data_IF_837664555451
#
_entry.id   IF_837664555451
#
_cell.length_a   1.000
_cell.length_b   1.000
_cell.length_c   1.000
_cell.angle_alpha   90.00
_cell.angle_beta   90.00
_cell.angle_gamma   90.00
#
_symmetry.space_group_name_H-M   'P 1'
#
loop_
_entity.id
_entity.type
_entity.pdbx_description
1 polymer ?
#
# COMPACT_ATOMS: atom_id res chain seq x y z
N UNK A 1 -4.19 -35.74 58.04
CA UNK A 1 -4.49 -36.01 56.20
C UNK A 1 -4.29 -35.24 55.50
N UNK A 2 -2.98 -35.25 55.00
CA UNK A 2 -2.49 -36.06 53.66
C UNK A 2 -0.92 -36.55 53.43
N UNK A 3 -0.98 -37.27 53.03
CA UNK A 3 0.25 -38.39 52.94
C UNK A 3 0.30 -37.99 51.37
N UNK A 4 1.54 -38.06 50.46
CA UNK A 4 2.71 -39.13 50.21
C UNK A 4 3.69 -37.95 49.49
N UNK A 5 4.98 -37.41 49.38
CA UNK A 5 6.32 -38.93 49.45
C UNK A 5 5.96 -39.00 47.81
N UNK A 6 7.76 -38.80 47.41
CA UNK A 6 8.02 -38.65 46.18
C UNK A 6 8.50 -40.23 45.59
N UNK A 7 7.98 -40.51 44.49
CA UNK A 7 8.71 -41.71 43.67
C UNK A 7 8.82 -41.85 41.82
N UNK A 8 10.17 -42.00 41.86
CA UNK A 8 10.92 -41.52 40.16
C UNK A 8 10.93 -42.93 39.34
N UNK A 9 11.07 -43.26 38.06
CA UNK A 9 11.52 -43.49 36.80
C UNK A 9 10.68 -44.40 36.32
N UNK A 10 10.90 -44.51 34.85
CA UNK A 10 11.33 -45.53 34.00
C UNK A 10 10.40 -45.84 32.86
N UNK A 11 9.88 -45.60 31.76
CA UNK A 11 10.44 -46.11 30.95
C UNK A 11 10.07 -45.89 29.24
N UNK A 12 10.52 -45.48 28.24
CA UNK A 12 10.31 -44.76 26.76
C UNK A 12 10.38 -46.44 26.34
N UNK A 13 9.10 -46.80 25.23
CA UNK A 13 10.16 -46.74 24.20
C UNK A 13 9.66 -45.98 22.90
N UNK A 14 10.32 -45.52 22.10
CA UNK A 14 10.26 -45.38 20.64
C UNK A 14 9.55 -46.50 19.94
N UNK A 15 8.57 -44.82 19.36
CA UNK A 15 8.03 -45.65 17.96
C UNK A 15 8.33 -44.29 16.73
N UNK A 16 9.70 -45.21 15.55
CA UNK A 16 10.12 -44.57 14.97
C UNK A 16 9.34 -45.78 13.76
N UNK A 17 8.47 -45.00 12.95
CA UNK A 17 7.92 -45.67 11.78
C UNK A 17 8.44 -44.81 10.86
N UNK A 18 9.52 -44.81 9.81
CA UNK A 18 9.64 -44.46 8.16
C UNK A 18 8.64 -45.47 7.84
N UNK A 19 8.23 -44.42 6.17
CA UNK A 19 8.08 -44.99 5.12
C UNK A 19 8.55 -44.09 4.03
N UNK A 20 9.29 -44.90 3.13
CA UNK A 20 10.21 -44.81 1.99
C UNK A 20 10.23 -44.49 0.62
N UNK A 21 10.15 -43.17 0.39
CA UNK A 21 10.28 -43.40 -1.30
C UNK A 21 10.93 -42.05 -1.68
N UNK A 22 12.20 -42.75 -1.84
CA UNK A 22 13.33 -42.18 -2.72
C UNK A 22 13.13 -42.28 -4.07
N UNK A 23 13.22 -41.39 -4.93
CA UNK A 23 14.12 -41.24 -5.85
C UNK A 23 13.93 -41.43 -7.21
N UNK A 24 13.73 -40.86 -8.20
CA UNK A 24 15.08 -39.78 -8.72
C UNK A 24 14.48 -39.40 -10.56
N UNK A 25 15.20 -38.89 -11.15
CA UNK A 25 15.27 -37.89 -12.03
C UNK A 25 14.85 -37.68 -13.61
N UNK A 26 13.91 -37.23 -14.43
CA UNK A 26 13.97 -36.99 -15.60
C UNK A 26 14.37 -35.66 -16.40
N UNK A 27 15.33 -34.98 -16.75
CA UNK A 27 15.73 -34.52 -17.47
C UNK A 27 14.55 -33.41 -18.35
N UNK A 28 15.00 -32.00 -17.58
CA UNK A 28 14.32 -30.74 -18.99
C UNK A 28 15.15 -29.73 -18.59
N UNK A 29 16.05 -29.66 -19.54
CA UNK A 29 17.20 -28.57 -20.16
C UNK A 29 16.78 -27.51 -19.47
N UNK A 30 17.92 -26.95 -19.05
CA UNK A 30 18.12 -25.08 -18.65
C UNK A 30 18.10 -24.55 -20.45
N UNK A 31 16.97 -23.86 -20.35
CA UNK A 31 16.94 -22.63 -21.94
C UNK A 31 16.40 -21.73 -20.94
N UNK A 32 16.53 -20.24 -21.00
CA UNK A 32 16.45 -19.13 -21.24
C UNK A 32 16.07 -18.50 -20.47
N UNK A 33 15.81 -17.32 -19.62
CA UNK A 33 15.22 -16.13 -19.34
C UNK A 33 14.75 -15.31 -20.67
N UNK A 34 12.92 -15.55 -20.74
CA UNK A 34 12.06 -15.18 -20.80
C UNK A 34 11.86 -13.37 -20.92
N UNK A 35 11.98 -12.45 -21.49
CA UNK A 35 11.99 -11.56 -21.34
C UNK A 35 10.43 -10.63 -22.00
N UNK A 36 9.87 -9.88 -20.94
CA UNK A 36 8.92 -9.47 -21.40
C UNK A 36 8.45 -9.18 -22.98
N UNK A 37 9.64 -8.23 -23.86
CA UNK A 37 9.45 -8.44 -24.76
C UNK A 37 8.76 -9.25 -25.91
N UNK A 38 8.93 -10.60 -25.61
CA UNK A 38 8.89 -11.51 -26.25
C UNK A 38 7.55 -11.71 -26.54
N UNK A 39 6.65 -11.71 -25.27
CA UNK A 39 5.13 -11.51 -24.94
C UNK A 39 4.34 -10.85 -25.73
N UNK A 40 5.13 -9.52 -25.72
CA UNK A 40 4.71 -8.31 -26.47
C UNK A 40 4.25 -8.31 -27.87
N UNK A 41 5.44 -8.97 -28.19
CA UNK A 41 5.70 -9.09 -29.87
C UNK A 41 4.97 -10.05 -30.35
N UNK A 42 4.17 -11.35 -29.63
CA UNK A 42 3.54 -12.03 -29.85
C UNK A 42 1.90 -11.62 -29.94
N UNK A 43 1.66 -11.02 -28.95
CA UNK A 43 -0.06 -10.63 -28.78
C UNK A 43 0.14 -9.02 -29.70
N UNK A 44 1.06 -8.75 -30.72
CA UNK A 44 0.62 -8.07 -32.40
C UNK A 44 0.67 -8.57 -32.72
N UNK A 45 0.87 -10.45 -33.01
CA UNK A 45 0.91 -10.90 -34.80
C UNK A 45 -0.27 -11.50 -34.46
N UNK A 46 -1.44 -11.29 -33.41
CA UNK A 46 -2.26 -12.55 -33.67
C UNK A 46 -3.77 -11.23 -33.50
N UNK A 47 -3.41 -10.35 -33.39
CA UNK A 47 -5.00 -9.37 -34.09
C UNK A 47 -6.13 -9.04 -33.20
N UNK A 48 -6.28 -9.71 -32.17
CA UNK A 48 -7.09 -9.27 -31.24
C UNK A 48 -7.43 -7.87 -30.45
N UNK A 49 -8.38 -6.97 -31.57
CA UNK A 49 -8.46 -5.47 -30.74
C UNK A 49 -9.75 -5.84 -29.79
N UNK A 50 -9.35 -5.19 -28.50
CA UNK A 50 -10.84 -5.12 -28.58
C UNK A 50 -11.84 -3.75 -28.28
N UNK A 51 -13.04 -4.12 -28.24
CA UNK A 51 -14.02 -3.21 -28.81
C UNK A 51 -14.43 -2.28 -27.63
N UNK A 52 -14.66 -1.06 -28.16
CA UNK A 52 -16.06 0.00 -28.39
C UNK A 52 -15.71 1.57 -27.97
N UNK A 53 -15.55 2.12 -29.10
CA UNK A 53 -16.21 3.89 -29.58
C UNK A 53 -17.47 3.81 -30.12
N UNK A 54 -18.33 3.99 -28.93
CA UNK A 54 -19.73 4.37 -29.59
C UNK A 54 -19.97 5.87 -29.57
N UNK A 55 -19.75 6.53 -30.50
CA UNK A 55 -19.99 7.72 -31.20
C UNK A 55 -21.20 7.72 -30.88
N UNK A 56 -22.42 8.47 -30.54
CA UNK A 56 -23.70 8.59 -30.52
C UNK A 56 -23.86 9.88 -31.56
N UNK A 57 -24.07 9.96 -32.98
CA UNK A 57 -24.16 10.72 -33.81
C UNK A 57 -25.82 11.48 -33.56
N UNK A 58 -25.74 12.67 -33.53
CA UNK A 58 -27.11 13.11 -33.12
C UNK A 58 -27.49 13.36 -35.14
N UNK A 59 -28.94 13.39 -34.86
CA UNK A 59 -29.59 13.63 -36.39
C UNK A 59 -29.42 15.15 -36.86
N UNK A 60 -29.22 15.12 -38.38
CA UNK A 60 -29.16 16.73 -38.73
C UNK A 60 -31.22 17.17 -38.86
N UNK A 61 -31.57 18.28 -38.90
CA UNK A 61 -32.62 18.79 -39.35
C UNK A 61 -32.79 20.23 -39.49
N UNK A 62 -32.84 20.68 -40.42
CA UNK A 62 -33.48 21.70 -41.37
C UNK A 62 -33.09 23.36 -40.73
N UNK A 63 -33.29 23.84 -41.76
CA UNK A 63 -32.37 25.53 -41.73
C UNK A 63 -33.87 26.50 -41.52
N UNK A 64 -33.68 27.56 -41.29
CA UNK A 64 -34.68 28.41 -41.54
C UNK A 64 -36.14 29.35 -40.55
N UNK A 65 -35.42 30.15 -39.72
CA UNK A 65 -36.70 31.07 -38.91
C UNK A 65 -35.94 31.87 -37.92
N UNK A 66 -35.85 33.35 -38.37
CA UNK A 66 -35.42 34.53 -37.03
C UNK A 66 -36.40 34.53 -36.26
N UNK A 67 -35.56 35.06 -34.78
CA UNK A 67 -35.96 36.09 -34.14
C UNK A 67 -34.78 36.10 -33.47
N UNK A 68 -34.41 37.42 -33.24
CA UNK A 68 -33.28 37.55 -31.70
C UNK A 68 -34.56 37.39 -30.27
N UNK A 69 -33.53 37.22 -29.29
CA UNK A 69 -33.74 37.79 -27.27
C UNK A 69 -32.65 37.65 -26.79
N UNK A 70 -31.94 38.85 -26.84
CA UNK A 70 -31.08 39.54 -25.88
C UNK A 70 -30.93 38.06 -24.37
N UNK A 71 -29.51 37.45 -24.45
CA UNK A 71 -29.07 37.58 -23.60
C UNK A 71 -28.66 38.66 -22.40
N UNK A 72 -28.43 38.63 -21.54
CA UNK A 72 -28.64 39.26 -20.55
C UNK A 72 -27.07 39.17 -19.91
N UNK A 73 -25.55 40.05 -20.60
CA UNK A 73 -24.60 40.04 -19.95
C UNK A 73 -24.40 40.15 -18.32
N UNK A 74 -24.40 38.98 -17.80
CA UNK A 74 -24.12 38.89 -16.22
C UNK A 74 -22.71 39.96 -16.46
N UNK A 75 -22.58 40.61 -16.04
CA UNK A 75 -21.59 41.54 -16.01
C UNK A 75 -20.60 40.66 -14.90
N UNK A 76 -19.34 40.32 -15.82
CA UNK A 76 -17.98 39.77 -14.90
C UNK A 76 -17.81 40.46 -13.69
N UNK A 77 -17.79 40.93 -12.38
CA UNK A 77 -17.40 41.25 -11.17
C UNK A 77 -15.87 40.80 -11.35
N UNK A 78 -15.27 41.93 -11.78
CA UNK A 78 -13.63 41.97 -12.06
C UNK A 78 -13.23 42.22 -10.32
N UNK A 79 -13.40 41.34 -9.70
CA UNK A 79 -12.99 41.58 -7.93
C UNK A 79 -12.77 40.22 -7.07
N UNK A 80 -11.51 38.74 -7.85
CA UNK A 80 -11.17 37.97 -7.21
C UNK A 80 -9.74 38.15 -7.50
N UNK A 81 -9.36 38.83 -6.78
CA UNK A 81 -7.69 38.55 -7.00
C UNK A 81 -6.92 37.34 -6.84
N UNK A 82 -6.43 36.43 -7.25
CA UNK A 82 -6.16 34.97 -6.57
C UNK A 82 -5.04 35.34 -5.60
N UNK A 83 -5.49 35.09 -4.47
CA UNK A 83 -5.02 35.00 -2.94
C UNK A 83 -3.71 34.28 -3.76
N UNK A 84 -2.31 34.81 -2.51
CA UNK A 84 -0.91 34.13 -3.08
C UNK A 84 -1.11 32.62 -2.58
N UNK A 85 -0.76 31.78 -3.51
CA UNK A 85 -0.92 30.29 -3.05
C UNK A 85 -0.29 30.50 -1.30
N UNK A 86 -0.41 29.93 -0.20
CA UNK A 86 -0.52 29.32 0.64
C UNK A 86 1.31 28.55 0.48
N UNK A 87 1.88 29.55 1.54
CA UNK A 87 3.17 28.98 1.63
C UNK A 87 3.81 27.60 2.38
N UNK A 88 5.06 27.05 0.87
CA UNK A 88 4.84 25.69 1.13
C UNK A 88 4.95 25.52 2.50
N UNK A 89 4.28 24.52 3.52
CA UNK A 89 4.09 23.58 4.72
C UNK A 89 5.46 22.90 4.93
N UNK A 90 6.55 23.38 5.87
CA UNK A 90 7.50 22.29 5.95
C UNK A 90 6.87 21.24 7.14
N UNK A 91 6.66 20.43 6.64
CA UNK A 91 6.53 19.09 7.60
C UNK A 91 7.63 18.36 8.33
N UNK A 92 7.64 18.29 9.64
CA UNK A 92 8.91 17.69 10.50
C UNK A 92 8.83 15.75 9.37
N UNK A 93 10.38 15.69 9.18
CA UNK A 93 10.56 14.65 8.48
C UNK A 93 9.72 12.99 8.82
N UNK A 94 9.48 11.95 8.29
CA UNK A 94 8.86 10.80 8.55
C UNK A 94 9.09 10.41 10.37
N UNK A 95 8.58 10.46 10.90
CA UNK A 95 9.39 9.64 12.93
C UNK A 95 9.72 8.02 12.53
N UNK A 96 9.26 7.31 11.64
CA UNK A 96 9.45 5.69 11.21
C UNK A 96 10.56 5.85 10.55
N UNK A 97 11.21 6.19 9.03
CA UNK A 97 12.16 6.44 8.34
C UNK A 97 12.79 6.92 8.16
N UNK A 98 12.36 8.46 8.60
CA UNK A 98 13.37 9.71 7.88
C UNK A 98 13.44 10.12 7.30
N UNK A 99 12.51 9.44 5.71
CA UNK A 99 11.83 10.25 4.67
C UNK A 99 11.38 11.66 4.75
N UNK A 100 10.88 11.92 3.19
CA UNK A 100 10.20 13.59 3.28
C UNK A 100 8.94 13.10 4.25
N UNK A 101 8.33 13.60 4.60
CA UNK A 101 7.15 13.33 5.10
C UNK A 101 5.56 14.31 4.33
N UNK A 102 4.39 13.88 4.06
CA UNK A 102 3.62 14.37 3.34
C UNK A 102 2.63 15.05 4.57
N UNK A 103 3.16 14.63 6.04
CA UNK A 103 2.07 15.66 6.86
C UNK A 103 1.81 14.54 8.22
N UNK A 104 1.13 15.24 8.75
CA UNK A 104 0.44 14.02 10.21
C UNK A 104 -0.72 12.62 9.34
N UNK A 105 -0.14 11.38 9.69
CA UNK A 105 -1.23 10.29 9.26
C UNK A 105 -1.15 9.69 10.38
N UNK A 106 -2.57 9.41 11.11
CA UNK A 106 -2.47 8.72 12.55
C UNK A 106 -1.93 8.59 13.65
N UNK A 107 -1.86 10.35 13.74
CA UNK A 107 -1.39 10.96 14.80
C UNK A 107 0.62 11.28 14.92
N UNK A 108 1.28 10.47 13.51
CA UNK A 108 2.38 11.08 13.56
C UNK A 108 2.64 11.38 12.17
N UNK A 109 3.61 12.31 12.34
CA UNK A 109 4.48 12.73 10.82
C UNK A 109 5.24 11.66 10.39
N UNK A 110 4.43 11.60 9.03
CA UNK A 110 5.04 10.08 8.72
C UNK A 110 4.75 10.46 6.80
N UNK A 111 5.66 9.63 6.51
CA UNK A 111 5.77 9.64 5.07
C UNK A 111 4.72 9.00 3.95
N UNK A 112 4.18 8.97 2.67
CA UNK A 112 2.83 8.41 2.13
C UNK A 112 3.31 6.77 1.96
N UNK A 113 5.04 5.99 2.25
CA UNK A 113 5.25 4.65 2.11
C UNK A 113 4.66 3.56 3.81
N UNK A 114 4.76 4.64 4.85
CA UNK A 114 4.89 4.73 5.85
C UNK A 114 3.31 5.05 6.19
N UNK A 115 2.47 5.70 6.11
CA UNK A 115 0.98 5.90 5.78
C UNK A 115 0.52 4.51 5.50
N UNK A 116 0.43 4.69 3.76
CA UNK A 116 -0.03 3.83 2.95
C UNK A 116 0.51 1.94 3.93
N UNK A 117 1.80 1.96 4.22
CA UNK A 117 2.52 0.58 5.19
C UNK A 117 0.92 0.68 6.27
N UNK A 118 1.62 0.84 6.92
CA UNK A 118 0.57 1.27 8.51
C UNK A 118 -1.03 0.61 8.27
N UNK A 119 -1.55 1.45 7.32
CA UNK A 119 -2.91 1.18 6.90
C UNK A 119 -3.17 -0.22 6.33
N UNK A 120 -2.47 -0.57 5.81
CA UNK A 120 -2.92 -1.75 5.21
C UNK A 120 -2.80 -2.97 6.24
N UNK A 121 -1.86 -2.63 7.26
CA UNK A 121 -0.88 -4.03 7.79
C UNK A 121 -2.20 -3.68 9.21
N UNK A 122 -2.96 -2.85 9.41
CA UNK A 122 -3.95 -2.19 10.69
C UNK A 122 -4.83 -2.76 10.23
N UNK A 123 -5.23 -2.53 9.22
CA UNK A 123 -6.65 -3.16 8.51
C UNK A 123 -7.27 -4.39 7.80
N UNK A 124 -6.12 -5.44 7.74
CA UNK A 124 -5.99 -6.50 7.36
C UNK A 124 -5.54 -7.08 8.45
N UNK A 125 -5.24 -6.54 9.72
CA UNK A 125 -4.89 -7.27 10.96
C UNK A 125 -3.17 -7.92 10.74
N UNK A 126 -2.59 -7.82 9.69
CA UNK A 126 -1.58 -8.47 9.28
C UNK A 126 -0.23 -8.58 10.62
N UNK A 127 0.25 -10.27 10.39
CA UNK A 127 1.18 -10.50 11.56
C UNK A 127 2.39 -10.71 10.71
N UNK A 128 3.32 -9.93 10.73
CA UNK A 128 4.62 -10.20 10.56
C UNK A 128 5.51 -10.85 11.28
N UNK A 129 6.62 -11.58 10.33
CA UNK A 129 7.52 -12.38 11.57
C UNK A 129 9.01 -11.70 11.13
N UNK A 130 10.00 -11.49 11.85
CA UNK A 130 11.40 -11.21 12.05
C UNK A 130 12.21 -12.21 11.85
N UNK A 131 13.18 -12.38 10.80
CA UNK A 131 13.49 -13.21 10.67
C UNK A 131 15.55 -13.11 10.89
N UNK A 132 15.48 -12.04 12.36
CA UNK A 132 16.59 -11.28 12.36
C UNK A 132 16.43 -11.51 13.97
N UNK A 133 17.04 -10.39 14.98
CA UNK A 133 16.78 -10.07 16.48
C UNK A 133 15.83 -9.09 16.89
N UNK A 134 14.48 -8.95 15.92
CA UNK A 134 13.52 -7.78 15.96
C UNK A 134 13.75 -6.66 16.08
N UNK A 135 15.21 -6.35 15.92
CA UNK A 135 15.98 -4.75 16.03
C UNK A 135 16.65 -4.40 14.72
N UNK A 136 15.95 -4.45 13.84
CA UNK A 136 15.70 -4.31 12.04
C UNK A 136 16.38 -2.54 12.31
N UNK A 137 16.96 -2.00 11.74
CA UNK A 137 17.58 -0.48 11.35
C UNK A 137 16.06 -0.22 10.13
N UNK A 138 14.99 0.88 10.41
CA UNK A 138 14.39 1.09 9.97
C UNK A 138 14.91 2.93 9.36
N UNK A 139 15.21 2.90 8.03
CA UNK A 139 15.10 3.74 7.37
C UNK A 139 14.95 4.20 6.12
N UNK A 140 15.06 5.37 5.25
CA UNK A 140 14.81 5.59 3.49
C UNK A 140 14.70 4.26 2.92
N UNK A 141 15.98 3.61 3.27
CA UNK A 141 16.40 2.58 1.92
C UNK A 141 16.11 1.30 2.55
N UNK A 142 16.17 1.19 3.77
CA UNK A 142 16.00 -0.46 4.77
C UNK A 142 14.51 -0.80 4.98
N UNK A 143 13.58 0.20 5.21
CA UNK A 143 12.26 -0.17 5.53
C UNK A 143 11.64 -0.82 4.81
N UNK A 144 11.97 -1.12 3.61
CA UNK A 144 11.26 -2.46 3.36
C UNK A 144 12.15 -3.90 3.11
N UNK A 145 13.15 -3.95 4.14
CA UNK A 145 13.89 -5.56 4.63
C UNK A 145 12.59 -5.91 5.71
N UNK A 146 12.76 -5.30 6.26
CA UNK A 146 11.40 -6.08 7.72
C UNK A 146 10.54 -5.66 7.88
N UNK A 147 9.38 -6.05 7.58
CA UNK A 147 7.62 -5.62 7.91
C UNK A 147 7.64 -5.52 9.34
N UNK A 148 7.82 -6.26 9.58
CA UNK A 148 7.61 -6.42 11.60
C UNK A 148 8.08 -5.08 12.18
N UNK A 149 9.41 -5.55 12.28
CA UNK A 149 10.04 -3.98 12.85
C UNK A 149 9.36 -2.89 12.27
N UNK A 150 9.38 -2.50 10.90
CA UNK A 150 8.63 -1.54 10.45
C UNK A 150 7.34 -1.13 11.42
N UNK A 151 6.22 -2.19 11.36
CA UNK A 151 5.09 -2.32 11.78
C UNK A 151 5.54 -1.78 12.98
N UNK A 152 6.43 -2.20 14.04
CA UNK A 152 6.76 -2.26 15.25
C UNK A 152 6.82 -1.10 15.68
N UNK A 153 7.41 -0.40 14.99
CA UNK A 153 8.42 1.28 14.89
C UNK A 153 7.23 2.24 14.67
N UNK A 154 5.95 1.53 13.72
CA UNK A 154 5.00 2.87 13.69
C UNK A 154 4.32 2.94 14.88
N UNK A 155 4.05 1.89 15.47
CA UNK A 155 3.46 1.92 16.65
C UNK A 155 4.33 1.96 18.27
N UNK A 156 5.31 2.37 18.24
CA UNK A 156 6.27 2.88 19.00
C UNK A 156 6.10 4.56 18.51
N UNK A 157 6.62 4.68 17.83
CA UNK A 157 6.07 6.22 17.32
C UNK A 157 4.83 6.78 17.73
N UNK A 158 3.80 6.19 18.07
CA UNK A 158 2.75 6.45 18.00
C UNK A 158 1.70 6.59 17.40
N UNK A 159 1.71 5.85 15.96
CA UNK A 159 0.75 6.04 15.02
C UNK A 159 -0.18 4.56 15.47
N UNK A 160 -1.24 5.63 15.75
CA UNK A 160 -2.83 4.56 16.34
C UNK A 160 -3.83 4.80 15.01
N UNK A 161 -4.81 3.90 14.83
CA UNK A 161 -5.85 4.02 14.15
C UNK A 161 -6.76 5.39 15.46
N UNK A 162 -6.73 5.50 16.17
CA UNK A 162 -7.62 6.71 17.02
C UNK A 162 -7.00 8.04 16.80
N UNK A 163 -5.03 8.10 16.29
CA UNK A 163 -4.54 9.24 16.32
C UNK A 163 -5.17 10.48 15.25
N UNK A 164 -6.10 10.09 14.88
CA UNK A 164 -6.80 10.89 14.17
C UNK A 164 -7.56 12.24 14.38
N UNK A 165 -8.11 11.91 15.51
CA UNK A 165 -8.91 12.77 16.45
C UNK A 165 -8.14 13.74 17.55
N UNK A 166 -7.19 12.88 17.86
CA UNK A 166 -6.53 13.95 19.17
C UNK A 166 -5.73 15.11 18.81
N UNK A 167 -5.40 15.38 17.25
CA UNK A 167 -4.38 16.26 17.05
C UNK A 167 -5.21 17.76 15.89
N UNK A 168 -6.20 18.17 15.97
CA UNK A 168 -6.76 18.64 15.48
C UNK A 168 -7.12 19.68 15.86
N UNK A 169 -6.39 20.12 17.43
CA UNK A 169 -6.99 21.70 18.31
C UNK A 169 -5.50 21.52 19.06
N UNK A 170 -4.67 21.96 18.67
CA UNK A 170 -4.50 23.55 19.15
C UNK A 170 -3.27 24.29 18.27
N UNK A 171 -3.90 24.96 17.60
CA UNK A 171 -3.35 26.42 16.95
C UNK A 171 -3.91 27.28 17.37
N UNK A 172 -3.73 27.99 18.57
CA UNK A 172 -3.82 29.16 19.30
C UNK A 172 -2.68 30.20 19.56
#
# INVERSE_FOLDING_TARGET
MEKHEEKSKENSPINADHSPYSLEPQNGSYVGSHSAYEHYLFAQKSGYMLPNNQQLKSPMFDTQGMYEMQSPATMSDPSMSPSPPPPPRIYKPCVVCSDKSSGYHYGVSSCEGCKGFFRRSVQKNMQYTCHKDKNCVINKVTRNRCQYCRLQKCFATGMSKEGMEERGELIH
#
